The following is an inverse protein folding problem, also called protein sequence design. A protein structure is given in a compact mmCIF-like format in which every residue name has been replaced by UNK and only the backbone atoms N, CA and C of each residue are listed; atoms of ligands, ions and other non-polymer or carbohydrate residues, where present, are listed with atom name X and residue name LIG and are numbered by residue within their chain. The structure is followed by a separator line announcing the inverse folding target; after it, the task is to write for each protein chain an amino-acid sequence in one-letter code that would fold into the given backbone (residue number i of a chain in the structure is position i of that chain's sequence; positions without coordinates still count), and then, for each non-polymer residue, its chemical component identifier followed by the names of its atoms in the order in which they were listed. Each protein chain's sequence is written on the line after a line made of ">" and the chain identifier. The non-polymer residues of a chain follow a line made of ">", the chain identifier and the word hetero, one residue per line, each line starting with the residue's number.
data_IF_332369436173
#
_entry.id   IF_332369436173
#
_cell.length_a   1.000
_cell.length_b   1.000
_cell.length_c   1.000
_cell.angle_alpha   90.00
_cell.angle_beta   90.00
_cell.angle_gamma   90.00
#
_symmetry.space_group_name_H-M   'P 1'
#
loop_
_entity.id
_entity.type
_entity.pdbx_description
1 polymer ?
#
# COMPACT_ATOMS: atom_id res chain seq x y z
N UNK A 1 8.88 -10.45 3.78
CA UNK A 1 10.33 -9.68 3.16
C UNK A 1 10.98 -10.50 2.51
N UNK A 2 11.71 -11.34 3.12
CA UNK A 2 13.31 -12.14 2.89
C UNK A 2 12.59 -13.33 1.42
N UNK A 3 11.38 -13.08 1.36
CA UNK A 3 11.12 -13.86 0.00
C UNK A 3 11.20 -13.59 -1.23
N UNK A 4 11.23 -11.54 -1.03
CA UNK A 4 11.48 -11.22 -2.25
C UNK A 4 12.14 -11.27 -3.33
N UNK A 5 13.45 -11.54 -3.02
CA UNK A 5 14.86 -11.85 -3.99
C UNK A 5 14.39 -13.24 -4.87
N UNK A 6 14.06 -14.21 -3.80
CA UNK A 6 14.15 -15.49 -4.65
C UNK A 6 12.38 -15.39 -5.04
N UNK A 7 11.49 -14.77 -4.95
CA UNK A 7 10.38 -14.47 -6.02
C UNK A 7 10.45 -13.56 -7.61
N UNK A 8 11.12 -12.62 -7.42
CA UNK A 8 11.56 -11.66 -8.84
C UNK A 8 12.75 -11.06 -8.66
N UNK A 9 13.94 -11.67 -8.64
CA UNK A 9 15.17 -12.16 -8.47
C UNK A 9 16.19 -11.02 -8.61
N UNK A 10 15.57 -9.74 -8.03
CA UNK A 10 15.71 -8.70 -8.05
C UNK A 10 16.00 -8.17 -6.55
N UNK A 11 16.82 -7.47 -6.22
CA UNK A 11 16.97 -6.70 -5.21
C UNK A 11 15.64 -5.75 -4.84
N UNK A 12 15.11 -5.74 -3.64
CA UNK A 12 13.92 -4.64 -3.21
C UNK A 12 14.69 -3.70 -1.86
N UNK A 13 13.74 -2.60 -2.32
CA UNK A 13 14.05 -1.25 -1.34
C UNK A 13 12.67 -1.68 -0.38
N UNK A 14 12.64 -1.18 0.86
CA UNK A 14 11.87 -1.57 1.79
C UNK A 14 11.43 -0.16 2.21
N UNK A 15 10.10 0.05 2.37
CA UNK A 15 9.44 1.10 2.58
C UNK A 15 8.12 0.78 3.86
N UNK A 16 8.34 1.63 4.96
CA UNK A 16 6.70 0.85 5.82
C UNK A 16 6.63 2.15 6.58
N UNK A 17 5.17 1.59 6.96
CA UNK A 17 4.23 3.17 7.14
C UNK A 17 3.16 2.13 8.85
N UNK A 18 3.08 3.36 9.53
CA UNK A 18 2.61 2.54 10.61
C UNK A 18 0.85 2.47 10.51
N UNK A 19 0.78 2.06 11.32
CA UNK A 19 -0.58 1.52 11.45
C UNK A 19 -0.85 2.90 12.46
N UNK A 20 -2.08 3.39 13.16
CA UNK A 20 -2.36 4.72 13.96
C UNK A 20 -3.38 4.22 14.86
N UNK A 21 -3.50 5.08 16.14
CA UNK A 21 -4.68 5.25 16.83
C UNK A 21 -5.11 6.88 17.04
N UNK A 22 -6.20 7.11 17.16
CA UNK A 22 -6.52 8.43 17.43
C UNK A 22 -6.84 8.30 19.36
N UNK A 23 -6.09 9.40 19.69
CA UNK A 23 -6.47 9.59 21.30
C UNK A 23 -7.72 9.98 21.69
N UNK A 24 -7.34 11.63 20.66
CA UNK A 24 -9.09 11.91 20.72
C UNK A 24 -9.26 13.12 19.28
N UNK A 25 -10.46 13.61 19.37
CA UNK A 25 -11.23 14.20 17.84
C UNK A 25 -11.59 13.18 16.76
N UNK A 26 -12.18 12.33 17.21
CA UNK A 26 -13.36 11.27 16.44
C UNK A 26 -14.20 12.13 15.59
N UNK A 27 -14.16 11.82 14.30
CA UNK A 27 -15.03 12.55 13.21
C UNK A 27 -15.34 14.19 13.39
N UNK A 28 -14.28 14.58 13.67
CA UNK A 28 -13.39 16.33 13.55
C UNK A 28 -12.95 16.47 12.38
N UNK A 29 -12.25 15.76 11.86
CA UNK A 29 -11.62 15.71 10.60
C UNK A 29 -11.77 16.28 9.14
N UNK A 30 -12.94 15.62 8.98
CA UNK A 30 -13.70 16.02 7.93
C UNK A 30 -14.72 17.23 8.11
N UNK A 31 -14.68 17.97 9.49
CA UNK A 31 -15.44 19.23 9.80
C UNK A 31 -13.99 20.29 9.73
N UNK A 32 -13.35 20.31 9.76
CA UNK A 32 -12.22 21.15 9.96
C UNK A 32 -11.67 21.02 11.32
N UNK A 33 -12.23 20.45 12.02
CA UNK A 33 -11.54 20.48 13.68
C UNK A 33 -10.27 19.57 13.76
N UNK A 34 -9.98 19.47 14.82
CA UNK A 34 -8.46 19.31 15.52
C UNK A 34 -8.48 18.11 15.67
N UNK A 35 -7.22 16.56 15.74
CA UNK A 35 -7.47 15.29 15.77
C UNK A 35 -6.07 15.19 16.20
N UNK A 36 -5.80 13.99 17.45
CA UNK A 36 -4.69 14.03 17.91
C UNK A 36 -4.40 12.13 17.86
N UNK A 37 -3.79 12.03 16.43
CA UNK A 37 -3.16 10.31 15.93
C UNK A 37 -1.85 10.73 16.91
N UNK A 38 -1.64 9.12 16.84
CA UNK A 38 -0.45 8.48 17.19
C UNK A 38 -0.27 7.35 16.45
N UNK A 39 0.86 7.07 16.23
CA UNK A 39 1.57 6.02 15.15
C UNK A 39 1.77 4.86 16.13
N UNK A 40 1.53 3.66 15.91
CA UNK A 40 1.55 2.53 16.76
C UNK A 40 2.95 1.45 16.64
N UNK A 41 3.19 0.92 17.22
CA UNK A 41 4.18 -0.56 16.71
C UNK A 41 3.58 -1.46 15.88
N UNK A 42 2.62 -1.13 15.10
CA UNK A 42 2.86 -2.10 14.20
C UNK A 42 2.71 -1.72 12.70
N UNK A 43 2.81 -1.97 11.57
CA UNK A 43 3.38 -1.36 10.54
C UNK A 43 2.75 -2.54 9.36
N UNK A 44 2.18 -1.61 7.90
CA UNK A 44 2.74 -2.39 7.10
C UNK A 44 3.57 -2.05 6.29
N UNK A 45 4.73 -3.03 5.59
CA UNK A 45 6.12 -3.16 4.75
C UNK A 45 5.30 -2.96 3.49
N UNK A 46 6.36 -2.60 2.62
CA UNK A 46 6.35 -3.14 1.11
C UNK A 46 8.18 -3.04 0.70
N UNK A 47 7.89 -4.21 0.00
CA UNK A 47 9.21 -4.44 -0.55
C UNK A 47 9.10 -4.47 -2.18
N UNK A 48 9.72 -3.09 -2.69
CA UNK A 48 9.41 -3.12 -3.87
C UNK A 48 10.99 -2.68 -4.64
N UNK A 49 10.71 -2.54 -6.34
CA UNK A 49 11.40 -3.28 -6.93
C UNK A 49 11.34 -2.68 -8.13
N UNK A 50 11.60 -1.70 -9.41
CA UNK A 50 11.20 -1.34 -10.01
C UNK A 50 11.10 -2.54 -11.19
N UNK A 51 10.45 -2.42 -12.72
CA UNK A 51 10.57 -3.24 -13.68
C UNK A 51 10.75 -2.15 -14.71
N UNK A 52 10.62 -2.52 -16.06
CA UNK A 52 10.91 -2.01 -17.46
C UNK A 52 10.16 -1.57 -18.01
N UNK A 53 8.66 -2.32 -17.72
CA UNK A 53 7.57 -2.69 -18.42
C UNK A 53 6.53 -1.85 -17.68
N UNK A 54 5.14 -1.59 -18.02
CA UNK A 54 4.31 -0.45 -17.40
C UNK A 54 3.01 -1.86 -16.49
N UNK A 55 3.52 -2.70 -15.46
CA UNK A 55 2.94 -3.53 -14.79
C UNK A 55 3.58 -3.39 -13.36
N UNK A 56 2.22 -3.60 -12.64
CA UNK A 56 2.53 -3.86 -11.09
C UNK A 56 2.28 -4.95 -10.85
N UNK A 57 3.10 -5.88 -10.02
CA UNK A 57 3.20 -7.31 -9.63
C UNK A 57 2.97 -7.38 -8.42
N UNK A 58 1.68 -7.28 -7.46
CA UNK A 58 1.48 -6.91 -6.24
C UNK A 58 1.64 -8.19 -5.44
N UNK A 59 2.18 -8.87 -4.77
CA UNK A 59 1.80 -9.95 -3.73
C UNK A 59 1.79 -9.81 -2.18
N UNK A 60 0.42 -10.36 -1.65
CA UNK A 60 -0.07 -10.02 0.22
C UNK A 60 0.95 -11.40 0.59
N UNK A 61 2.11 -11.09 1.65
CA UNK A 61 2.29 -12.12 2.10
C UNK A 61 1.15 -12.76 3.25
N UNK A 62 0.07 -11.83 3.71
CA UNK A 62 -0.83 -11.97 4.77
C UNK A 62 -2.08 -12.74 3.89
N UNK A 63 -2.38 -12.45 2.64
CA UNK A 63 -3.25 -13.24 1.95
C UNK A 63 -3.07 -14.48 1.28
N UNK A 64 -1.61 -14.67 1.36
CA UNK A 64 -0.99 -15.75 0.40
C UNK A 64 -1.65 -15.06 -1.31
N UNK A 65 -1.99 -14.73 -1.94
CA UNK A 65 -2.09 -14.10 -3.26
C UNK A 65 -1.68 -12.82 -3.65
N UNK A 66 -1.01 -13.48 -5.39
CA UNK A 66 -0.77 -12.33 -6.31
C UNK A 66 -1.68 -11.34 -7.18
N UNK A 67 -1.15 -10.21 -7.25
CA UNK A 67 -2.38 -9.87 -8.15
C UNK A 67 -1.27 -8.82 -9.22
N UNK A 68 -2.23 -8.76 -10.52
CA UNK A 68 -1.58 -7.53 -11.50
C UNK A 68 -2.26 -6.82 -11.71
N UNK A 69 -1.52 -5.16 -12.00
CA UNK A 69 -2.28 -3.99 -12.68
C UNK A 69 -1.14 -3.68 -13.55
N UNK A 70 -2.17 -3.23 -15.05
CA UNK A 70 -1.26 -2.49 -15.99
C UNK A 70 -1.78 -0.85 -15.59
N UNK A 71 -0.30 0.34 -15.58
CA UNK A 71 -0.75 1.44 -15.45
C UNK A 71 -0.88 2.31 -16.13
N UNK A 72 -1.40 1.23 -17.93
CA UNK A 72 -2.27 2.12 -18.97
C UNK A 72 -3.70 2.02 -18.50
N UNK A 73 -4.00 1.43 -17.85
CA UNK A 73 -5.58 0.76 -17.92
C UNK A 73 -5.70 -0.15 -16.16
N UNK A 74 -5.32 1.30 -15.47
CA UNK A 74 -5.46 0.74 -14.02
C UNK A 74 -6.86 0.39 -13.85
N UNK A 75 -7.92 -0.77 -13.65
CA UNK A 75 -8.82 -1.02 -12.88
C UNK A 75 -8.90 -1.78 -11.53
N UNK A 76 -10.09 -1.44 -10.80
CA UNK A 76 -10.36 -2.06 -9.92
C UNK A 76 -10.13 -3.49 -9.80
N UNK A 77 -10.45 -4.87 -9.02
CA UNK A 77 -11.06 -5.97 -9.10
C UNK A 77 -12.21 -5.99 -8.80
N UNK A 78 -12.74 -6.89 -7.30
CA UNK A 78 -13.75 -6.69 -6.69
C UNK A 78 -14.10 -5.80 -5.91
N UNK A 79 -15.28 -5.44 -5.35
CA UNK A 79 -15.44 -4.33 -4.19
C UNK A 79 -14.89 -5.31 -3.48
N UNK A 80 -14.29 -4.17 -2.29
CA UNK A 80 -13.40 -4.51 -1.30
C UNK A 80 -12.02 -5.56 -1.43
N UNK A 81 -11.60 -6.27 -2.45
CA UNK A 81 -10.61 -6.31 -2.38
C UNK A 81 -9.39 -5.65 -2.29
N UNK A 82 -8.48 -6.15 -1.19
CA UNK A 82 -7.16 -5.90 -0.54
C UNK A 82 -6.30 -5.12 -1.44
N UNK A 83 -5.98 -5.25 -2.44
CA UNK A 83 -5.81 -5.00 -3.91
C UNK A 83 -6.07 -3.80 -4.63
N UNK A 84 -7.51 -3.13 -4.51
CA UNK A 84 -7.84 -1.75 -4.60
C UNK A 84 -7.22 -0.60 -4.21
N UNK A 85 -6.46 -1.00 -3.01
CA UNK A 85 -5.39 -0.27 -2.06
C UNK A 85 -4.65 0.38 -3.06
N UNK A 86 -3.44 -0.54 -3.08
CA UNK A 86 -2.72 -0.06 -3.94
C UNK A 86 -2.38 -0.40 -5.41
N UNK A 87 -3.50 -0.43 -6.16
CA UNK A 87 -3.94 -0.03 -7.43
C UNK A 87 -4.38 1.44 -7.49
N UNK A 88 -5.44 1.75 -6.50
CA UNK A 88 -5.98 3.04 -6.12
C UNK A 88 -5.07 3.96 -5.90
N UNK A 89 -4.07 3.80 -5.36
CA UNK A 89 -2.24 4.67 -4.98
C UNK A 89 -1.47 5.06 -6.29
N UNK A 90 -1.74 3.75 -7.14
CA UNK A 90 -1.13 4.16 -8.64
C UNK A 90 -2.03 4.53 -9.29
N UNK A 91 -3.01 4.14 -9.74
CA UNK A 91 -3.92 5.30 -10.07
C UNK A 91 -4.39 6.96 -9.69
N UNK A 92 -4.26 7.19 -8.85
CA UNK A 92 -4.52 8.52 -8.29
C UNK A 92 -3.01 9.57 -8.41
N UNK A 93 -1.59 8.55 -8.42
CA UNK A 93 -0.76 8.79 -9.00
C UNK A 93 -0.81 9.35 -10.10
N UNK A 94 -0.85 8.47 -11.02
CA UNK A 94 -1.25 8.77 -12.51
C UNK A 94 -2.07 10.14 -12.77
N UNK A 95 -3.02 9.63 -12.39
CA UNK A 95 -4.25 10.67 -12.74
C UNK A 95 -3.64 12.18 -11.83
N UNK A 96 -2.65 12.17 -11.33
CA UNK A 96 -2.03 13.75 -10.60
C UNK A 96 -1.39 13.90 -11.44
N UNK A 97 -0.63 13.38 -12.89
CA UNK A 97 0.46 13.54 -13.85
C UNK A 97 1.61 13.23 -13.66
N UNK A 98 1.55 12.10 -12.65
CA UNK A 98 3.40 11.20 -12.41
C UNK A 98 2.60 10.21 -13.34
N UNK A 99 4.19 10.36 -14.38
CA UNK A 99 4.00 8.71 -14.77
C UNK A 99 5.28 7.84 -14.15
N UNK A 100 4.50 7.12 -13.54
CA UNK A 100 5.01 5.85 -13.00
C UNK A 100 5.81 4.85 -14.06
N UNK A 101 6.67 4.27 -13.13
CA UNK A 101 7.09 2.72 -14.30
C UNK A 101 6.78 1.41 -13.41
N UNK A 102 6.93 0.12 -14.32
CA UNK A 102 6.27 -0.97 -13.43
C UNK A 102 7.15 -1.18 -11.98
N UNK A 103 6.16 -2.15 -11.47
CA UNK A 103 6.84 -2.15 -10.25
C UNK A 103 6.49 -3.85 -9.56
N UNK A 104 8.14 -4.61 -8.58
CA UNK A 104 6.96 -5.71 -8.19
C UNK A 104 7.01 -5.46 -6.40
N UNK A 105 6.16 -5.95 -6.27
CA UNK A 105 5.65 -5.21 -4.95
C UNK A 105 5.53 -6.42 -4.10
N UNK A 106 6.01 -7.15 -3.00
CA UNK A 106 5.80 -7.35 -2.08
C UNK A 106 5.48 -6.69 -0.61
N UNK A 107 3.66 -6.90 -0.15
CA UNK A 107 3.34 -6.74 0.81
C UNK A 107 3.36 -7.08 1.79
N UNK A 108 3.70 -6.89 2.75
CA UNK A 108 3.60 -8.14 4.58
C UNK A 108 3.20 -6.68 5.69
N UNK A 109 2.01 -7.08 6.74
CA UNK A 109 1.59 -6.19 7.48
C UNK A 109 1.86 -7.09 8.69
N UNK A 110 1.30 -6.52 10.26
CA UNK A 110 1.43 -7.21 11.29
C UNK A 110 0.09 -5.78 11.77
N UNK A 111 -0.38 -5.08 11.05
CA UNK A 111 -1.67 -4.46 11.69
C UNK A 111 -3.15 -5.17 11.79
N UNK A 112 -3.53 -5.29 13.08
CA UNK A 112 -4.72 -6.00 13.10
C UNK A 112 -5.67 -5.35 12.61
N UNK A 113 -6.42 -6.44 11.33
CA UNK A 113 -7.42 -6.25 10.11
C UNK A 113 -8.57 -6.01 11.19
N UNK A 114 -9.43 -5.11 10.43
CA UNK A 114 -10.88 -4.53 11.27
C UNK A 114 -10.80 -3.98 12.51
N UNK A 115 -9.19 -3.85 12.93
CA UNK A 115 -9.47 -3.41 14.61
C UNK A 115 -9.51 -1.65 14.44
N UNK A 116 -9.94 -1.12 13.50
CA UNK A 116 -9.57 0.32 13.67
C UNK A 116 -8.73 0.87 13.60
N UNK A 117 -7.19 0.14 13.33
CA UNK A 117 -5.89 0.85 13.54
C UNK A 117 -5.53 1.28 12.32
N UNK A 118 -6.63 1.91 11.17
CA UNK A 118 -5.60 2.13 9.89
C UNK A 118 -4.84 1.19 9.31
N UNK A 119 -5.03 -0.05 8.93
CA UNK A 119 -4.30 -0.54 7.76
C UNK A 119 -4.88 -0.09 6.53
N UNK A 120 -5.50 0.18 6.26
CA UNK A 120 -5.85 1.17 4.97
C UNK A 120 -5.00 2.15 4.57
N UNK A 121 -4.88 2.78 5.60
CA UNK A 121 -3.63 3.85 5.37
C UNK A 121 -2.35 3.79 5.75
N UNK A 122 -2.36 2.65 6.28
CA UNK A 122 -0.73 2.30 6.34
C UNK A 122 -0.08 1.94 4.93
N UNK A 123 -1.04 0.87 4.70
CA UNK A 123 -0.76 0.06 2.50
C UNK A 123 -0.95 1.32 1.60
N UNK A 124 -1.83 2.23 1.86
CA UNK A 124 -1.66 3.23 0.66
C UNK A 124 -0.44 3.90 1.17
N UNK A 125 0.10 4.96 2.10
CA UNK A 125 0.96 5.37 2.43
C UNK A 125 2.46 4.45 1.96
N UNK A 126 2.35 3.10 2.48
CA UNK A 126 3.77 2.29 1.82
C UNK A 126 3.91 2.31 0.62
N UNK A 127 2.66 2.24 -0.28
CA UNK A 127 2.85 2.06 -1.52
C UNK A 127 2.88 3.28 -1.69
N UNK A 128 2.73 4.79 -1.70
CA UNK A 128 2.66 5.94 -2.35
C UNK A 128 4.39 6.29 -2.23
N UNK A 129 5.23 5.66 -1.16
CA UNK A 129 6.36 5.92 -1.05
C UNK A 129 7.13 4.73 -1.93
N UNK A 130 6.48 3.52 -2.07
CA UNK A 130 7.25 2.95 -2.98
C UNK A 130 7.47 3.06 -4.48
N UNK A 131 6.32 3.90 -5.02
CA UNK A 131 6.17 4.20 -6.17
C UNK A 131 6.51 5.17 -6.54
#
# INVERSE_FOLDING_TARGET
>A
MKEFRARFGTPARIYRAPGRVNLIGEHTDYNDGFVLPADIEFYCSVAAAPRTDRKLVIRSENFNETVEGNLDAISGIAKNHWSNYPLGVAWAMEASGKHLKGANLLISGDIPLGAGLSSSAAIEVAIGFAL
#
